data_IF_941976401984
#
_entry.id   IF_941976401984
#
_cell.length_a   1.000
_cell.length_b   1.000
_cell.length_c   1.000
_cell.angle_alpha   90.00
_cell.angle_beta   90.00
_cell.angle_gamma   90.00
#
_symmetry.space_group_name_H-M   'P 1'
#
loop_
_entity.id
_entity.type
_entity.pdbx_description
1 polymer ?
#
# COMPACT_ATOMS: atom_id res chain seq x y z
N UNK A 1 -36.90 5.27 12.91
CA UNK A 1 -35.75 5.54 11.55
C UNK A 1 -35.03 6.64 10.96
N UNK A 2 -34.85 7.97 11.39
CA UNK A 2 -33.66 8.75 11.50
C UNK A 2 -32.43 8.77 11.51
N UNK A 3 -32.31 8.10 12.92
CA UNK A 3 -30.90 7.76 13.70
C UNK A 3 -29.98 6.99 12.90
N UNK A 4 -30.77 5.91 12.28
CA UNK A 4 -30.15 5.26 11.31
C UNK A 4 -29.06 5.47 9.81
N UNK A 5 -29.24 6.96 9.79
CA UNK A 5 -29.11 7.53 8.76
C UNK A 5 -27.74 8.43 9.02
N UNK A 6 -28.59 8.59 10.55
CA UNK A 6 -26.87 9.72 11.07
C UNK A 6 -25.99 8.57 11.53
N UNK A 7 -26.12 7.43 12.05
CA UNK A 7 -25.40 6.55 11.95
C UNK A 7 -24.78 6.27 10.98
N UNK A 8 -25.01 5.98 9.55
CA UNK A 8 -24.64 5.38 8.24
C UNK A 8 -23.58 6.91 7.84
N UNK A 9 -24.15 8.36 8.10
CA UNK A 9 -23.38 8.74 8.17
C UNK A 9 -21.90 9.38 8.71
N UNK A 10 -22.00 9.02 10.00
CA UNK A 10 -21.02 9.16 10.95
C UNK A 10 -19.97 7.91 10.36
N UNK A 11 -20.22 6.67 10.12
CA UNK A 11 -19.81 6.11 9.56
C UNK A 11 -18.48 5.93 8.51
N UNK A 12 -19.93 6.49 7.56
CA UNK A 12 -18.79 6.86 6.53
C UNK A 12 -17.67 8.25 6.22
N UNK A 13 -17.89 9.20 7.51
CA UNK A 13 -17.46 10.28 7.63
C UNK A 13 -15.79 9.40 7.96
N UNK A 14 -16.06 8.78 8.98
CA UNK A 14 -15.08 7.89 9.82
C UNK A 14 -13.77 7.20 8.86
N UNK A 15 -14.66 6.30 7.90
CA UNK A 15 -14.17 5.61 6.86
C UNK A 15 -13.44 6.46 5.99
N UNK A 16 -13.85 7.90 5.56
CA UNK A 16 -12.83 8.52 4.96
C UNK A 16 -11.82 9.37 5.36
N UNK A 17 -11.95 9.62 6.92
CA UNK A 17 -10.88 10.43 7.77
C UNK A 17 -9.77 9.27 7.74
N UNK A 18 -10.31 8.09 8.04
CA UNK A 18 -8.91 6.91 7.79
C UNK A 18 -8.17 6.36 6.63
N UNK A 19 -9.22 6.90 5.33
CA UNK A 19 -8.67 7.16 4.54
C UNK A 19 -7.47 8.09 3.87
N UNK A 20 -7.58 9.41 4.45
CA UNK A 20 -7.28 10.28 4.27
C UNK A 20 -5.76 10.16 5.06
N UNK A 21 -5.74 9.56 6.09
CA UNK A 21 -4.76 9.85 7.08
C UNK A 21 -4.11 8.54 6.76
N UNK A 22 -4.29 7.30 5.72
CA UNK A 22 -3.64 6.44 5.29
C UNK A 22 -2.87 6.68 4.17
N UNK A 23 -3.89 7.50 3.27
CA UNK A 23 -3.05 7.95 2.10
C UNK A 23 -1.92 9.28 2.60
N UNK A 24 -2.03 10.36 3.85
CA UNK A 24 -1.23 11.14 4.24
C UNK A 24 0.34 10.36 4.65
N UNK A 25 -0.09 9.68 5.30
CA UNK A 25 0.53 8.89 6.21
C UNK A 25 1.29 7.82 4.91
N UNK A 26 0.99 7.30 3.96
CA UNK A 26 1.76 6.59 2.56
C UNK A 26 2.32 7.88 1.79
N UNK A 27 2.11 9.16 1.86
CA UNK A 27 2.88 9.97 1.26
C UNK A 27 3.55 10.14 1.76
N UNK A 28 3.63 10.81 2.73
CA UNK A 28 5.15 11.02 4.11
C UNK A 28 5.71 9.67 4.56
N UNK A 29 5.40 8.60 4.69
CA UNK A 29 6.42 7.40 5.01
C UNK A 29 6.31 6.35 3.92
N UNK A 30 6.04 6.88 2.05
CA UNK A 30 6.82 6.54 1.37
C UNK A 30 8.37 6.47 1.04
N UNK A 31 8.88 7.38 2.05
CA UNK A 31 10.05 8.11 2.25
C UNK A 31 10.52 7.89 3.19
N UNK A 32 10.31 6.60 4.05
CA UNK A 32 10.73 6.68 4.88
C UNK A 32 12.74 6.00 4.91
N UNK A 33 13.36 7.17 4.97
CA UNK A 33 15.15 6.80 5.00
C UNK A 33 15.39 5.70 6.25
N UNK A 34 15.36 4.97 6.00
CA UNK A 34 15.40 3.85 7.01
C UNK A 34 16.86 4.13 7.64
N UNK A 35 17.10 4.52 8.95
CA UNK A 35 17.91 4.71 9.41
C UNK A 35 18.77 3.41 9.97
N UNK A 36 19.14 3.11 8.98
CA UNK A 36 20.20 1.71 8.90
C UNK A 36 21.48 2.32 9.84
N UNK A 37 22.01 1.43 10.46
CA UNK A 37 23.58 2.16 10.97
C UNK A 37 24.55 1.62 9.69
N UNK A 38 25.17 2.86 9.55
CA UNK A 38 26.41 3.12 8.33
C UNK A 38 27.33 2.03 8.10
N UNK A 39 27.13 0.73 8.47
CA UNK A 39 28.18 -0.39 7.97
C UNK A 39 27.31 -1.19 8.32
N UNK A 40 26.52 -1.14 7.03
CA UNK A 40 25.23 -2.54 6.42
C UNK A 40 26.44 -2.55 4.88
N UNK A 41 26.61 -3.59 5.02
CA UNK A 41 27.03 -4.34 3.90
C UNK A 41 26.18 -3.97 2.45
N UNK A 42 26.53 -3.49 1.29
CA UNK A 42 25.84 -3.26 0.17
C UNK A 42 24.75 -4.69 -0.01
N UNK A 43 25.25 -5.55 -0.30
CA UNK A 43 24.81 -7.19 -0.19
C UNK A 43 23.69 -7.12 0.37
N UNK A 44 23.61 -7.39 1.94
CA UNK A 44 22.81 -7.51 3.01
C UNK A 44 21.66 -6.11 2.61
N UNK A 45 21.90 -4.88 2.26
CA UNK A 45 20.85 -4.11 1.64
C UNK A 45 20.11 -4.45 0.22
N UNK A 46 20.46 -5.16 -0.38
CA UNK A 46 19.95 -5.53 -1.04
C UNK A 46 18.86 -7.01 -1.01
N UNK A 47 19.40 -7.84 -0.37
CA UNK A 47 18.73 -9.04 0.24
C UNK A 47 17.46 -8.61 1.29
N UNK A 48 17.73 -7.35 2.18
CA UNK A 48 16.57 -6.94 2.86
C UNK A 48 15.54 -5.98 2.15
N UNK A 49 15.77 -6.02 0.90
CA UNK A 49 15.17 -4.94 -0.36
C UNK A 49 15.06 -3.51 -0.45
N UNK A 50 15.88 -2.83 0.41
CA UNK A 50 16.80 -1.49 0.30
C UNK A 50 17.58 -1.06 -0.92
N UNK A 51 17.08 -0.17 -1.40
CA UNK A 51 17.88 1.02 -2.71
C UNK A 51 19.41 1.16 -1.61
N UNK A 52 20.54 1.53 -2.40
CA UNK A 52 21.78 2.07 -2.41
C UNK A 52 21.41 3.30 -1.75
N UNK A 53 20.18 4.18 -1.90
CA UNK A 53 19.95 5.82 -1.11
C UNK A 53 19.51 4.97 0.24
N UNK A 54 19.35 4.04 1.08
CA UNK A 54 18.33 3.38 2.22
C UNK A 54 16.65 4.18 1.73
N UNK A 55 16.61 3.62 0.69
CA UNK A 55 15.12 3.60 0.44
C UNK A 55 14.43 2.30 0.24
N UNK A 56 13.30 2.46 0.84
CA UNK A 56 12.64 0.80 0.10
C UNK A 56 12.27 0.40 -1.37
N UNK A 57 13.12 -0.34 -1.74
CA UNK A 57 12.98 -0.28 -3.28
C UNK A 57 11.09 -0.33 -3.65
N UNK A 58 10.90 0.43 -4.89
CA UNK A 58 9.50 0.35 -5.20
C UNK A 58 9.36 -0.97 -5.78
N UNK A 59 10.04 -1.56 -6.08
CA UNK A 59 9.88 -3.00 -7.22
C UNK A 59 9.54 -4.23 -5.99
N UNK A 60 9.91 -4.00 -5.04
CA UNK A 60 8.81 -4.87 -3.44
C UNK A 60 7.68 -4.31 -3.39
N UNK A 61 7.09 -3.30 -3.68
CA UNK A 61 5.81 -2.83 -3.28
C UNK A 61 5.05 -3.12 -4.30
N UNK A 62 5.10 -3.93 -5.54
CA UNK A 62 3.83 -4.31 -6.79
C UNK A 62 5.12 -5.54 -7.35
N UNK A 63 4.80 -6.54 -6.72
CA UNK A 63 5.34 -7.81 -7.00
C UNK A 63 4.72 -8.21 -8.28
N UNK A 64 5.41 -8.68 -8.79
CA UNK A 64 4.89 -9.60 -10.47
C UNK A 64 3.87 -10.00 -10.46
N UNK A 65 3.45 -11.24 -8.41
CA UNK A 65 2.30 -11.73 -8.48
C UNK A 65 1.24 -10.81 -8.15
N UNK A 66 1.20 -10.25 -7.46
CA UNK A 66 -0.01 -8.96 -6.99
C UNK A 66 -0.76 -8.13 -8.89
N UNK A 67 0.60 -8.31 -9.77
CA UNK A 67 -0.18 -7.90 -11.20
C UNK A 67 -0.49 -8.66 -11.67
N UNK A 68 -0.18 -10.37 -11.83
CA UNK A 68 -0.97 -11.45 -12.22
C UNK A 68 -2.21 -11.60 -11.66
N UNK A 69 -2.06 -11.94 -10.57
CA UNK A 69 -3.53 -11.95 -9.26
C UNK A 69 -4.61 -11.22 -9.82
N UNK A 70 -4.05 -9.83 -10.03
CA UNK A 70 -4.99 -8.53 -10.32
C UNK A 70 -5.66 -9.29 -12.34
N UNK A 71 -4.72 -9.25 -12.83
CA UNK A 71 -4.44 -9.61 -14.25
C UNK A 71 -5.71 -10.84 -14.23
N UNK A 72 -5.51 -11.54 -13.44
CA UNK A 72 -6.64 -13.02 -13.43
C UNK A 72 -8.28 -12.80 -12.76
N UNK A 73 -8.10 -12.11 -12.07
CA UNK A 73 -9.34 -11.32 -11.61
C UNK A 73 -10.15 -10.43 -11.93
N UNK A 74 -9.67 -9.72 -13.38
CA UNK A 74 -10.42 -9.36 -14.07
C UNK A 74 -11.04 -10.10 -15.67
N UNK A 75 -9.90 -10.77 -15.72
CA UNK A 75 -10.39 -11.92 -16.59
C UNK A 75 -11.44 -13.03 -16.35
N UNK A 76 -11.02 -13.26 -15.05
CA UNK A 76 -12.66 -13.87 -14.78
C UNK A 76 -13.96 -13.41 -14.35
N UNK A 77 -13.78 -11.95 -14.26
CA UNK A 77 -14.75 -11.37 -13.88
C UNK A 77 -15.14 -10.91 -15.14
N UNK A 78 -14.92 -10.81 -16.36
CA UNK A 78 -15.05 -10.42 -17.55
C UNK A 78 -16.08 -11.63 -18.13
N UNK A 79 -15.27 -13.05 -17.86
CA UNK A 79 -16.05 -13.97 -18.65
C UNK A 79 -16.95 -14.22 -17.53
N UNK A 80 -17.43 -14.27 -16.68
CA UNK A 80 -18.69 -13.75 -15.70
C UNK A 80 -19.93 -13.34 -15.91
N UNK A 81 -19.34 -12.06 -16.77
CA UNK A 81 -20.63 -11.63 -17.38
C UNK A 81 -21.14 -11.78 -18.90
N UNK A 82 -20.06 -12.86 -19.33
CA UNK A 82 -20.49 -13.24 -20.80
C UNK A 82 -21.38 -14.63 -20.20
#
# INVERSE_FOLDING_TARGET
MRQSVYLRLAVFLVQLDVKREDAQWRREHRRVQVHLPYHLSAYMLKDIGIDKERRIAPLLLSTPASRKVRRLRRAYKSRLLT
#
